data_IF_252363011952
#
_entry.id   IF_252363011952
#
_cell.length_a   1.000
_cell.length_b   1.000
_cell.length_c   1.000
_cell.angle_alpha   90.00
_cell.angle_beta   90.00
_cell.angle_gamma   90.00
#
_symmetry.space_group_name_H-M   'P 1'
#
loop_
_entity.id
_entity.type
_entity.pdbx_description
1 polymer ?
#
# COMPACT_ATOMS: atom_id res chain seq x y z
N UNK A 1 11.62 3.87 -2.36
CA UNK A 1 10.63 4.85 -3.75
C UNK A 1 10.61 5.97 -3.77
N UNK A 2 9.51 6.38 -1.65
CA UNK A 2 9.08 7.48 -1.75
C UNK A 2 10.16 8.20 -0.83
N UNK A 3 11.31 7.72 -0.77
CA UNK A 3 12.20 8.70 -0.28
C UNK A 3 13.01 10.08 -0.91
N UNK A 4 12.90 10.98 0.14
CA UNK A 4 13.05 12.64 -0.45
C UNK A 4 14.33 12.12 -2.19
N UNK A 5 15.14 11.36 -1.74
CA UNK A 5 16.15 11.54 -2.72
C UNK A 5 15.76 10.68 -4.02
N UNK A 6 14.63 9.88 -4.19
CA UNK A 6 13.88 8.96 -4.89
C UNK A 6 13.32 9.71 -5.82
N UNK A 7 12.07 9.58 -5.53
CA UNK A 7 11.31 10.23 -5.62
C UNK A 7 10.60 11.31 -6.46
N UNK A 8 10.56 11.19 -7.60
CA UNK A 8 10.39 12.47 -8.94
C UNK A 8 9.12 12.73 -8.56
N UNK A 9 8.20 12.13 -9.21
CA UNK A 9 6.66 12.46 -9.53
C UNK A 9 5.76 11.01 -9.51
N UNK A 10 4.36 11.13 -9.64
CA UNK A 10 3.53 9.86 -9.65
C UNK A 10 2.43 10.66 -10.18
N UNK A 11 2.02 10.07 -11.55
CA UNK A 11 0.68 10.25 -12.22
C UNK A 11 -0.68 8.71 -11.57
N UNK A 12 -1.72 8.72 -12.71
CA UNK A 12 -2.51 7.69 -12.44
C UNK A 12 -2.07 6.23 -13.22
N UNK A 13 -0.97 6.24 -14.26
CA UNK A 13 -0.14 5.50 -14.59
C UNK A 13 1.03 5.18 -14.04
N UNK A 14 1.33 5.88 -13.28
CA UNK A 14 2.69 5.02 -12.34
C UNK A 14 3.20 6.10 -11.42
N UNK A 15 4.58 5.81 -10.92
CA UNK A 15 5.53 6.45 -10.59
C UNK A 15 6.72 6.55 -11.32
N UNK A 16 7.38 7.93 -11.31
CA UNK A 16 8.37 7.88 -11.78
C UNK A 16 9.61 8.37 -10.28
N UNK A 17 10.78 7.73 -10.57
CA UNK A 17 11.50 7.28 -9.13
C UNK A 17 13.23 7.87 -9.96
N UNK A 18 14.03 8.04 -9.31
CA UNK A 18 15.27 8.04 -9.09
C UNK A 18 16.40 6.90 -8.93
N UNK A 19 16.73 5.78 -9.85
CA UNK A 19 18.07 5.38 -9.08
C UNK A 19 19.10 5.91 -8.09
N UNK A 20 18.80 4.96 -6.87
CA UNK A 20 19.87 5.73 -5.94
C UNK A 20 21.16 5.63 -6.68
N UNK A 21 21.54 4.16 -6.93
CA UNK A 21 22.75 3.68 -7.75
C UNK A 21 23.44 4.39 -8.81
N UNK A 22 22.40 4.23 -10.02
CA UNK A 22 22.71 5.21 -11.47
C UNK A 22 22.32 6.36 -11.55
N UNK A 23 21.41 6.91 -10.63
CA UNK A 23 20.74 8.31 -10.99
C UNK A 23 20.10 7.91 -12.24
N UNK A 24 19.52 7.43 -12.88
CA UNK A 24 18.93 6.94 -13.73
C UNK A 24 17.38 7.22 -13.33
N UNK A 25 16.26 7.81 -14.58
CA UNK A 25 15.11 8.06 -14.07
C UNK A 25 14.32 6.42 -14.77
N UNK A 26 13.38 6.05 -13.58
CA UNK A 26 12.64 4.80 -13.62
C UNK A 26 11.28 5.11 -14.06
N UNK A 27 10.73 5.01 -14.35
CA UNK A 27 8.91 4.57 -14.24
C UNK A 27 8.77 3.00 -13.97
N UNK A 28 7.81 3.17 -13.00
CA UNK A 28 6.91 1.62 -12.69
C UNK A 28 5.26 2.02 -12.44
N UNK A 29 4.83 0.91 -13.36
CA UNK A 29 3.32 1.22 -13.58
C UNK A 29 3.25 -0.11 -12.44
N UNK A 30 1.64 0.09 -12.15
CA UNK A 30 1.53 -1.19 -11.41
C UNK A 30 1.62 -2.57 -12.07
N UNK A 31 1.23 -2.87 -13.36
CA UNK A 31 1.20 -4.15 -13.68
C UNK A 31 3.17 -4.46 -13.74
N UNK A 32 3.91 -3.39 -14.01
CA UNK A 32 5.55 -3.40 -14.11
C UNK A 32 5.72 -4.01 -12.14
N UNK A 33 5.14 -3.52 -11.19
CA UNK A 33 5.35 -3.93 -10.16
C UNK A 33 4.87 -5.01 -10.25
N UNK A 34 3.91 -5.60 -10.36
CA UNK A 34 3.48 -7.52 -9.94
C UNK A 34 4.54 -8.23 -10.64
N UNK A 35 5.03 -7.97 -11.79
CA UNK A 35 5.83 -8.56 -12.67
C UNK A 35 7.20 -8.81 -11.93
N UNK A 36 7.49 -7.85 -11.36
CA UNK A 36 9.06 -7.33 -10.90
C UNK A 36 8.84 -8.22 -9.37
N UNK A 37 7.97 -8.09 -8.65
CA UNK A 37 7.85 -8.99 -7.59
C UNK A 37 7.46 -10.48 -7.80
N UNK A 38 6.69 -11.17 -8.84
CA UNK A 38 6.95 -12.51 -9.22
C UNK A 38 8.10 -13.21 -9.63
N UNK A 39 8.82 -11.86 -10.56
CA UNK A 39 10.11 -12.61 -10.46
C UNK A 39 11.19 -12.80 -9.61
N UNK A 40 10.83 -11.68 -8.67
CA UNK A 40 11.63 -11.82 -6.88
C UNK A 40 11.67 -13.03 -6.33
N UNK A 41 10.55 -14.15 -6.50
CA UNK A 41 9.56 -14.90 -6.23
C UNK A 41 9.19 -14.75 -4.83
N UNK A 42 9.07 -13.84 -4.26
CA UNK A 42 8.44 -13.40 -3.10
C UNK A 42 7.35 -14.94 -2.69
N UNK A 43 6.55 -14.94 -1.95
CA UNK A 43 5.50 -15.17 -1.09
C UNK A 43 4.17 -14.54 -1.26
N UNK A 44 4.69 -12.93 -0.45
CA UNK A 44 3.47 -12.47 -0.35
C UNK A 44 4.17 -11.17 -1.46
N UNK A 45 3.03 -10.81 -2.47
CA UNK A 45 3.34 -9.22 -3.38
C UNK A 45 2.64 -8.30 -2.47
N UNK A 46 3.15 -7.29 -2.76
CA UNK A 46 1.97 -5.76 -2.17
C UNK A 46 1.86 -5.06 -3.47
N UNK A 47 0.75 -4.32 -3.49
CA UNK A 47 0.33 -3.51 -4.50
C UNK A 47 1.15 -2.08 -4.32
N UNK A 48 1.30 -2.01 -5.74
CA UNK A 48 1.93 -0.15 -5.63
C UNK A 48 1.02 0.70 -4.85
N UNK A 49 1.28 1.41 -4.04
CA UNK A 49 0.84 2.71 -3.55
C UNK A 49 0.96 3.71 -3.65
N UNK A 50 0.25 4.75 -3.52
CA UNK A 50 0.93 6.15 -3.55
C UNK A 50 0.44 6.64 -1.94
N UNK A 51 1.90 6.59 -1.34
CA UNK A 51 1.98 7.09 -0.02
C UNK A 51 2.00 8.66 0.24
N UNK A 52 1.41 9.14 0.74
CA UNK A 52 1.19 10.65 1.50
C UNK A 52 2.67 10.95 2.40
N UNK A 53 3.02 11.78 2.37
CA UNK A 53 3.47 12.20 3.93
C UNK A 53 3.01 13.07 5.10
N UNK A 54 3.21 12.81 5.84
CA UNK A 54 2.87 13.93 7.01
C UNK A 54 2.34 15.16 7.12
N UNK A 55 3.48 15.89 6.39
CA UNK A 55 3.09 16.84 6.02
C UNK A 55 2.00 17.44 4.56
N UNK A 56 1.74 16.51 3.97
CA UNK A 56 0.29 16.61 3.15
C UNK A 56 -0.59 17.34 3.40
N UNK A 57 -1.43 18.06 3.18
CA UNK A 57 -2.63 18.60 3.39
C UNK A 57 -3.78 17.36 2.89
N UNK A 58 -4.46 17.32 3.93
CA UNK A 58 -6.31 16.34 3.84
C UNK A 58 -6.51 16.05 2.50
N UNK A 59 -6.14 17.50 1.40
CA UNK A 59 -6.93 16.95 0.11
C UNK A 59 -5.51 16.22 -0.94
N UNK A 60 -4.31 16.74 -0.74
CA UNK A 60 -3.39 15.67 -1.15
C UNK A 60 -3.25 14.14 -0.89
N UNK A 61 -3.85 13.99 0.84
CA UNK A 61 -3.99 12.88 1.17
C UNK A 61 -5.06 11.90 0.52
N UNK A 62 -6.37 12.45 0.25
CA UNK A 62 -7.44 11.85 -0.29
C UNK A 62 -7.04 11.81 -1.61
N UNK A 63 -6.07 12.50 -2.28
CA UNK A 63 -6.20 12.16 -3.97
C UNK A 63 -4.81 11.20 -3.82
N UNK A 64 -3.92 11.18 -2.77
CA UNK A 64 -3.17 9.61 -2.39
C UNK A 64 -4.15 8.24 -2.30
N UNK A 65 -4.97 8.56 -1.39
CA UNK A 65 -6.22 7.80 -1.20
C UNK A 65 -6.92 6.97 -2.68
N UNK A 66 -7.36 8.02 -3.71
CA UNK A 66 -7.96 8.08 -4.98
C UNK A 66 -6.91 6.91 -6.14
N UNK A 67 -5.54 7.48 -5.90
CA UNK A 67 -4.57 6.73 -6.94
C UNK A 67 -4.16 5.46 -6.55
N UNK A 68 -4.21 5.20 -5.10
CA UNK A 68 -3.76 3.87 -4.13
C UNK A 68 -4.56 2.85 -4.62
N UNK A 69 -6.41 3.72 -4.48
CA UNK A 69 -7.42 1.89 -5.24
C UNK A 69 -7.04 2.12 -6.46
N UNK A 70 -6.93 3.19 -7.17
CA UNK A 70 -6.86 3.03 -8.88
C UNK A 70 -5.75 1.91 -8.89
N UNK A 71 -4.76 2.10 -8.67
CA UNK A 71 -3.56 1.15 -8.75
C UNK A 71 -3.47 -0.04 -7.96
N UNK A 72 -4.41 -0.11 -7.36
CA UNK A 72 -4.62 -1.54 -6.40
C UNK A 72 -5.31 -2.54 -7.44
N UNK A 73 -6.55 -1.94 -7.88
CA UNK A 73 -7.48 -2.42 -9.23
C UNK A 73 -6.69 -2.97 -10.18
N UNK A 74 -5.51 -2.24 -10.34
CA UNK A 74 -4.70 -3.27 -11.75
C UNK A 74 -3.58 -3.71 -11.16
N UNK A 75 -2.79 -3.46 -10.09
CA UNK A 75 -1.89 -5.06 -9.29
C UNK A 75 -3.25 -6.21 -9.03
N UNK A 76 -4.12 -5.98 -8.99
CA UNK A 76 -5.18 -7.31 -8.77
C UNK A 76 -4.83 -7.92 -9.76
N UNK A 77 -5.42 -7.31 -10.92
CA UNK A 77 -5.84 -7.28 -12.19
C UNK A 77 -4.62 -8.70 -13.11
N UNK A 78 -3.54 -7.65 -13.13
CA UNK A 78 -2.03 -8.35 -13.27
C UNK A 78 -1.82 -9.39 -12.67
N UNK A 79 -1.67 -9.44 -11.24
CA UNK A 79 -1.52 -10.41 -10.84
C UNK A 79 -2.13 -11.32 -10.79
N UNK A 80 -3.85 -11.44 -10.79
CA UNK A 80 -4.34 -12.47 -11.11
C UNK A 80 -4.57 -13.29 -12.28
N UNK A 81 -3.86 -12.22 -13.22
CA UNK A 81 -3.09 -13.01 -14.65
C UNK A 81 -2.10 -13.69 -14.55
N UNK A 82 -0.69 -13.47 -14.25
CA UNK A 82 0.05 -13.86 -14.18
C UNK A 82 -0.08 -14.80 -12.69
N UNK A 83 -1.04 -15.19 -11.93
CA UNK A 83 -1.00 -16.53 -11.26
C UNK A 83 -2.09 -17.20 -11.66
N UNK A 84 -3.00 -17.34 -13.06
CA UNK A 84 -3.17 -17.67 -13.48
C UNK A 84 -3.01 -19.14 -14.31
N UNK A 85 -1.55 -18.92 -14.72
CA UNK A 85 -1.02 -19.62 -14.94
C UNK A 85 0.19 -20.83 -13.60
N UNK A 86 0.00 -20.46 -12.53
CA UNK A 86 0.69 -20.93 -11.71
C UNK A 86 -0.18 -21.76 -10.43
N UNK A 87 0.55 -23.23 -10.25
CA UNK A 87 -0.41 -24.24 -9.93
C UNK A 87 -0.93 -23.92 -8.65
N UNK A 88 -2.03 -23.56 -7.78
CA UNK A 88 -2.32 -23.01 -6.69
C UNK A 88 -2.31 -22.94 -5.74
N UNK A 89 -1.37 -24.48 -5.10
CA UNK A 89 -0.32 -24.00 -3.69
C UNK A 89 1.30 -23.81 -4.10
N UNK A 90 1.36 -22.73 -5.24
CA UNK A 90 2.69 -22.54 -5.55
C UNK A 90 2.41 -20.31 -5.66
N UNK A 91 0.77 -20.29 -5.79
CA UNK A 91 0.78 -19.14 -6.03
C UNK A 91 1.37 -18.04 -5.26
N UNK A 92 1.35 -16.90 -5.55
CA UNK A 92 1.91 -15.33 -4.52
C UNK A 92 0.44 -14.98 -3.99
N UNK A 93 1.19 -14.58 -2.76
CA UNK A 93 -0.48 -13.79 -2.37
C UNK A 93 -0.13 -12.41 -2.70
N UNK A 94 -1.48 -11.82 -2.41
CA UNK A 94 -1.44 -10.52 -2.56
C UNK A 94 -1.74 -9.34 -1.84
N UNK A 95 -1.32 -8.85 -1.17
CA UNK A 95 -1.62 -7.19 -0.06
C UNK A 95 -1.23 -6.32 -0.95
N UNK A 96 -3.18 -5.57 -0.38
CA UNK A 96 -3.52 -4.10 -1.25
C UNK A 96 -2.39 -3.46 0.29
N UNK A 97 -2.28 -2.35 -0.11
CA UNK A 97 -1.92 -1.04 0.99
C UNK A 97 -2.69 -0.23 1.02
N UNK A 98 -3.33 -0.07 2.33
CA UNK A 98 -4.52 1.16 2.66
C UNK A 98 -3.36 2.29 2.95
N UNK A 99 -4.67 3.36 2.80
CA UNK A 99 -3.60 4.74 3.06
C UNK A 99 -5.13 6.43 3.21
N UNK A 100 -4.31 6.54 3.63
CA UNK A 100 -5.35 7.98 4.44
C UNK A 100 -4.92 8.79 5.79
N UNK A 101 -3.12 8.62 5.87
CA UNK A 101 -2.27 9.15 6.38
C UNK A 101 -3.16 9.40 8.37
N UNK A 102 -2.93 10.29 8.65
CA UNK A 102 -3.69 10.74 10.45
C UNK A 102 -5.85 10.60 10.40
N UNK A 103 -6.20 10.40 8.73
CA UNK A 103 -7.53 11.00 8.77
C UNK A 103 -8.16 9.43 8.96
N UNK A 104 -8.95 9.51 10.53
CA UNK A 104 -10.38 8.43 9.90
C UNK A 104 -11.18 8.15 9.13
N UNK A 105 -11.52 9.24 8.27
CA UNK A 105 -12.71 9.30 7.50
C UNK A 105 -11.79 8.62 5.88
N UNK A 106 -10.62 9.51 5.65
CA UNK A 106 -9.71 8.43 4.57
C UNK A 106 -9.27 7.17 4.79
N UNK A 107 -9.28 6.57 5.85
CA UNK A 107 -8.69 5.34 6.09
C UNK A 107 -9.92 4.49 5.48
N UNK A 108 -11.24 4.85 6.56
CA UNK A 108 -12.24 4.25 6.20
C UNK A 108 -12.76 4.05 4.74
N UNK A 109 -12.84 5.15 4.04
CA UNK A 109 -13.20 5.45 2.68
C UNK A 109 -11.82 4.34 1.92
N UNK A 110 -10.62 4.67 1.97
CA UNK A 110 -9.15 3.50 0.63
C UNK A 110 -10.25 2.14 1.36
N UNK A 111 -9.98 1.95 2.88
CA UNK A 111 -10.37 0.18 3.64
C UNK A 111 -11.75 0.07 2.66
N UNK A 112 -12.91 0.54 2.79
CA UNK A 112 -14.08 0.46 1.94
C UNK A 112 -13.82 -0.06 0.41
N UNK A 113 -13.40 1.06 -0.25
CA UNK A 113 -12.28 1.01 -1.56
C UNK A 113 -12.02 -0.75 -2.00
N UNK A 114 -11.44 -0.79 -1.26
CA UNK A 114 -10.29 -2.25 -1.26
C UNK A 114 -10.64 -3.09 -0.99
N UNK A 115 -11.73 -3.27 -0.04
CA UNK A 115 -12.87 -4.51 0.23
C UNK A 115 -13.31 -4.94 -1.29
N UNK A 116 -13.93 -4.01 -2.13
CA UNK A 116 -14.22 -4.40 -3.44
C UNK A 116 -13.32 -5.76 -4.18
N UNK A 117 -12.32 -5.46 -4.25
CA UNK A 117 -10.94 -6.66 -4.76
C UNK A 117 -11.06 -7.45 -3.46
N UNK A 118 -10.57 -9.10 -4.31
CA UNK A 118 -10.50 -9.83 -3.61
C UNK A 118 -8.90 -10.05 -3.12
N UNK A 119 -8.67 -9.59 -2.11
CA UNK A 119 -7.02 -9.31 -1.53
C UNK A 119 -7.12 -10.59 -0.59
N UNK A 120 -6.02 -11.22 -0.27
CA UNK A 120 -5.62 -11.95 0.57
C UNK A 120 -5.42 -11.26 1.94
N UNK A 121 -4.58 -10.02 2.00
CA UNK A 121 -4.20 -9.56 3.17
C UNK A 121 -4.18 -8.08 2.62
N UNK A 122 -4.58 -7.45 3.85
CA UNK A 122 -4.49 -5.52 4.04
C UNK A 122 -3.12 -5.53 4.85
N UNK A 123 -2.41 -4.55 4.05
CA UNK A 123 -1.95 -3.45 4.69
C UNK A 123 -2.07 -2.14 5.48
N UNK A 124 -1.64 -1.33 6.54
CA UNK A 124 -1.89 -0.41 6.51
C UNK A 124 -0.64 0.80 6.75
N UNK A 125 -0.48 1.04 5.52
CA UNK A 125 0.65 2.22 5.01
C UNK A 125 0.41 3.60 5.63
N UNK A 126 1.51 4.59 5.44
CA UNK A 126 1.46 6.01 5.66
C UNK A 126 1.44 5.91 7.09
N UNK A 127 2.04 5.12 7.80
CA UNK A 127 1.98 5.56 9.32
C UNK A 127 3.52 5.53 9.70
N UNK A 128 3.70 5.52 11.16
CA UNK A 128 5.33 5.97 11.53
C UNK A 128 6.07 7.21 10.52
N UNK A 129 5.59 7.65 10.66
CA UNK A 129 6.26 9.15 9.98
C UNK A 129 6.13 10.47 11.01
N UNK A 130 6.01 10.19 12.14
CA UNK A 130 6.18 11.36 12.93
C UNK A 130 5.35 11.64 13.63
N UNK A 131 3.75 11.11 13.08
CA UNK A 131 3.04 11.58 14.20
C UNK A 131 2.44 11.02 14.97
N UNK A 132 1.32 11.98 16.30
CA UNK A 132 1.48 11.36 17.87
C UNK A 132 0.83 9.80 17.77
N UNK A 133 1.31 9.19 18.79
CA UNK A 133 0.84 7.62 18.84
C UNK A 133 -0.94 7.53 18.94
N UNK A 134 -1.54 8.65 19.08
CA UNK A 134 -2.57 8.68 19.47
C UNK A 134 -3.50 9.15 18.06
N UNK A 135 -2.68 9.73 16.98
CA UNK A 135 -3.03 9.50 15.92
C UNK A 135 -2.74 8.16 15.50
N UNK A 136 -1.81 7.67 15.49
CA UNK A 136 -1.74 6.74 14.92
C UNK A 136 -2.51 5.57 15.14
N UNK A 137 -2.88 5.06 16.40
CA UNK A 137 -4.02 3.98 17.01
C UNK A 137 -5.64 4.08 16.48
N UNK A 138 -6.22 5.79 16.46
CA UNK A 138 -7.06 6.15 15.80
C UNK A 138 -7.26 6.18 14.59
N UNK A 139 -6.18 6.04 13.12
CA UNK A 139 -6.32 5.57 12.18
C UNK A 139 -5.89 4.15 11.78
N UNK A 140 -5.58 3.32 12.83
CA UNK A 140 -5.47 1.67 12.81
C UNK A 140 -6.43 1.57 13.36
N UNK A 141 -6.86 1.93 14.44
CA UNK A 141 -8.86 1.67 14.73
C UNK A 141 -9.74 1.73 13.96
N UNK A 142 -9.36 3.14 12.54
CA UNK A 142 -10.26 3.11 11.76
C UNK A 142 -10.54 2.60 10.47
N UNK A 143 -8.94 2.06 10.32
CA UNK A 143 -9.00 0.75 9.27
C UNK A 143 -9.30 -0.29 10.21
N UNK A 144 -9.30 -1.10 10.97
CA UNK A 144 -9.53 -2.27 11.84
C UNK A 144 -11.03 -2.35 11.43
N UNK A 145 -11.81 -1.13 11.60
CA UNK A 145 -12.97 -1.33 11.94
C UNK A 145 -13.74 -1.53 10.33
N UNK A 146 -13.27 -1.72 9.49
CA UNK A 146 -13.93 -2.21 8.35
C UNK A 146 -13.23 -3.18 7.65
N UNK A 147 -12.29 -3.99 7.95
CA UNK A 147 -11.31 -4.82 7.48
C UNK A 147 -12.09 -5.73 8.20
N UNK A 148 -12.79 -7.15 7.85
CA UNK A 148 -13.48 -8.21 8.19
C UNK A 148 -12.03 -9.00 9.41
N UNK A 149 -12.48 -9.42 10.31
CA UNK A 149 -11.48 -10.06 10.94
C UNK A 149 -10.70 -11.14 11.35
N UNK A 150 -11.12 -12.18 9.72
CA UNK A 150 -10.68 -13.12 9.58
C UNK A 150 -9.52 -12.90 8.23
N UNK A 151 -9.77 -11.45 7.43
CA UNK A 151 -8.26 -11.01 6.59
C UNK A 151 -6.89 -10.65 7.73
N UNK A 152 -5.97 -10.97 7.01
CA UNK A 152 -4.54 -10.95 7.87
C UNK A 152 -4.62 -9.19 7.52
N UNK A 153 -4.28 -8.72 8.71
CA UNK A 153 -3.54 -7.17 8.45
C UNK A 153 -2.31 -7.27 9.21
N UNK A 154 -1.43 -6.31 8.44
CA UNK A 154 0.02 -5.80 8.53
C UNK A 154 0.45 -4.63 8.78
N UNK A 155 0.37 -4.19 9.74
CA UNK A 155 1.12 -2.66 10.10
C UNK A 155 2.57 -2.29 9.63
N UNK A 156 2.59 -1.30 8.49
CA UNK A 156 4.02 -1.29 7.86
C UNK A 156 4.22 -0.11 8.57
N UNK A 157 5.68 -0.48 9.30
CA UNK A 157 6.90 0.34 9.72
C UNK A 157 7.06 0.67 10.95
N UNK A 158 6.11 -0.06 11.77
CA UNK A 158 5.54 -0.44 13.23
C UNK A 158 6.08 -2.05 13.83
N UNK A 159 6.78 -2.47 14.73
CA UNK A 159 7.36 -3.13 15.04
C UNK A 159 8.03 -3.42 16.59
N UNK A 160 8.19 -2.33 16.93
CA UNK A 160 8.66 -2.29 18.20
C UNK A 160 7.28 -2.71 19.25
N UNK A 161 7.96 -3.68 20.29
CA UNK A 161 7.04 -4.73 21.21
C UNK A 161 6.29 -3.97 21.79
N UNK A 162 6.39 -2.95 22.41
CA UNK A 162 5.18 -2.14 23.12
C UNK A 162 4.10 -1.72 21.84
N UNK A 163 4.72 -1.45 20.85
CA UNK A 163 3.53 -1.15 19.94
C UNK A 163 2.99 -1.98 18.59
N UNK A 164 3.56 -3.16 18.95
CA UNK A 164 2.77 -4.47 18.38
C UNK A 164 1.46 -4.77 19.94
N UNK A 165 1.66 -4.58 20.77
CA UNK A 165 0.98 -4.79 22.11
C UNK A 165 -0.59 -3.43 21.99
N UNK A 166 -0.21 -2.56 21.32
CA UNK A 166 -1.04 -1.16 21.98
C UNK A 166 -2.09 -0.86 20.27
N UNK A 167 -1.40 -1.24 19.68
CA UNK A 167 -2.17 -1.12 17.99
C UNK A 167 -2.87 -2.91 17.93
#
# INVERSE_FOLDING_TARGET
MYSPSCYISSNDNGVNFKNPFTNEKIFITPEMDMRIQLDLNAEIAMCLDRMPLLKDSKKEIAEAVRRTVLWAERCKLEHDFLQSKIPKEKRQLLFCISQGGIYPDLRKKCAKQLLKFDFDGFAIGGLALGETKQQEYKAIEAHKSIIPKEKICYLMGAGHPAEILEA
#
